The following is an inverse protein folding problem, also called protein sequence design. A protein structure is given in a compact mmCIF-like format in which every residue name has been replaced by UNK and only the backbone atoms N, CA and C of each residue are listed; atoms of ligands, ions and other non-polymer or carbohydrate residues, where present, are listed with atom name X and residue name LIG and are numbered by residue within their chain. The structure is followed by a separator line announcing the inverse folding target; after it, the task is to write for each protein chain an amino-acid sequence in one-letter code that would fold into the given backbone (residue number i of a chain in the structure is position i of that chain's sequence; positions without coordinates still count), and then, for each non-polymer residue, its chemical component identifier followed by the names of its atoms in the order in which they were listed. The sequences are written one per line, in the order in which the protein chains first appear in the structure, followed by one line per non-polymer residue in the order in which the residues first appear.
data_IF_485129934909
#
_entry.id   IF_485129934909
#
_cell.length_a   1.000
_cell.length_b   1.000
_cell.length_c   1.000
_cell.angle_alpha   90.00
_cell.angle_beta   90.00
_cell.angle_gamma   90.00
#
_symmetry.space_group_name_H-M   'P 1'
#
loop_
_entity.id
_entity.type
_entity.pdbx_description
1 polymer ?
#
# COMPACT_ATOMS: atom_id res chain seq x y z
N UNK A 1 0.97 -14.03 5.45
CA UNK A 1 -0.08 -13.87 4.53
C UNK A 1 -0.44 -12.30 4.92
N UNK A 2 -1.22 -11.88 4.19
CA UNK A 2 -1.59 -10.11 4.52
C UNK A 2 -2.56 -10.89 5.33
N UNK A 3 -3.33 -9.46 6.33
CA UNK A 3 -4.33 -9.71 6.93
C UNK A 3 -5.25 -9.45 6.36
N UNK A 4 -6.84 -9.42 6.26
CA UNK A 4 -8.13 -8.58 6.15
C UNK A 4 -7.54 -6.78 5.77
N UNK A 5 -7.36 -6.51 7.50
CA UNK A 5 -6.96 -4.87 7.65
C UNK A 5 -5.79 -4.69 6.60
N UNK A 6 -4.81 -5.42 6.82
CA UNK A 6 -3.25 -5.20 5.71
C UNK A 6 -3.95 -4.87 4.28
N UNK A 7 -4.39 -5.74 4.01
CA UNK A 7 -5.50 -6.00 2.55
C UNK A 7 -5.60 -4.93 2.32
N UNK A 8 -6.94 -4.19 3.24
CA UNK A 8 -8.00 -3.33 3.08
C UNK A 8 -6.51 -1.86 2.85
N UNK A 9 -6.01 -1.48 3.76
CA UNK A 9 -5.05 -0.29 3.88
C UNK A 9 -4.51 -0.44 2.44
N UNK A 10 -3.94 -1.48 1.70
CA UNK A 10 -3.16 -2.13 0.63
C UNK A 10 -3.88 -1.26 -0.75
N UNK A 11 -5.14 -1.65 -0.41
CA UNK A 11 -6.64 -1.25 -1.76
C UNK A 11 -6.88 0.26 -1.22
N UNK A 12 -6.72 0.80 -0.25
CA UNK A 12 -6.71 2.45 -0.41
C UNK A 12 -5.59 2.83 -0.67
N UNK A 13 -4.45 2.31 -0.56
CA UNK A 13 -3.64 3.01 -0.67
C UNK A 13 -3.24 3.07 -2.63
N UNK A 14 -3.59 1.96 -3.39
CA UNK A 14 -3.99 1.75 -4.57
C UNK A 14 -4.88 3.05 -5.11
N UNK A 15 -5.85 3.13 -4.37
CA UNK A 15 -7.17 3.48 -4.40
C UNK A 15 -6.98 5.33 -4.31
N UNK A 16 -6.49 5.64 -3.47
CA UNK A 16 -6.54 7.22 -2.84
C UNK A 16 -4.89 7.22 -2.09
N UNK A 17 -3.55 7.76 -2.99
CA UNK A 17 -2.31 7.71 -2.84
C UNK A 17 -2.24 9.52 -1.67
N UNK A 18 -3.29 9.94 -2.00
CA UNK A 18 -3.32 10.83 -0.67
C UNK A 18 -4.12 11.02 0.80
N UNK A 19 -4.57 9.69 1.11
CA UNK A 19 -5.35 9.02 2.54
C UNK A 19 -4.22 9.21 3.46
N UNK A 20 -4.10 10.22 4.26
CA UNK A 20 -3.33 10.52 5.61
C UNK A 20 -4.24 9.93 6.36
N UNK A 21 -5.34 9.23 6.70
CA UNK A 21 -5.68 8.45 8.07
C UNK A 21 -5.14 6.74 8.02
N UNK A 22 -4.05 6.63 7.14
CA UNK A 22 -3.69 5.10 7.25
C UNK A 22 -3.08 4.73 8.43
N UNK A 23 -4.04 3.71 9.19
CA UNK A 23 -3.26 2.90 10.39
C UNK A 23 -1.59 2.70 10.28
N UNK A 24 -0.98 3.20 11.22
CA UNK A 24 0.47 3.20 11.20
C UNK A 24 1.21 1.93 11.07
N UNK A 25 0.40 0.88 11.88
CA UNK A 25 0.93 -0.78 11.88
C UNK A 25 0.53 -1.25 10.96
N UNK A 26 0.11 -1.49 10.19
CA UNK A 26 -0.87 -1.74 8.84
C UNK A 26 0.45 -1.51 7.89
N UNK A 27 0.33 -0.25 7.93
CA UNK A 27 0.86 0.46 6.55
C UNK A 27 3.19 0.36 6.89
N UNK A 28 2.98 0.34 7.98
CA UNK A 28 4.49 -0.12 8.47
C UNK A 28 5.09 -1.67 8.41
N UNK A 29 3.45 -2.56 8.41
CA UNK A 29 3.95 -3.84 7.81
C UNK A 29 3.93 -4.17 6.57
N UNK A 30 3.00 -3.50 5.48
CA UNK A 30 3.23 -3.26 4.02
C UNK A 30 4.53 -2.59 3.51
N UNK A 31 5.23 -1.70 4.27
CA UNK A 31 6.57 -0.77 3.79
C UNK A 31 7.34 -2.19 3.94
N UNK A 32 7.11 -2.59 5.34
CA UNK A 32 8.59 -3.60 5.80
C UNK A 32 8.82 -4.92 4.61
N UNK A 33 7.28 -5.10 3.72
CA UNK A 33 6.91 -6.33 2.64
C UNK A 33 7.40 -5.63 1.63
N UNK A 34 7.67 -4.37 1.04
CA UNK A 34 7.87 -3.53 0.22
C UNK A 34 6.75 -3.56 -1.01
N UNK A 35 5.63 -3.87 -0.21
CA UNK A 35 4.73 -3.34 -1.38
C UNK A 35 3.94 -1.89 -0.97
N UNK A 36 4.38 -1.36 -1.18
CA UNK A 36 4.06 -0.49 -0.40
C UNK A 36 5.68 0.98 -0.38
N UNK A 37 5.35 2.06 -1.03
CA UNK A 37 6.98 2.80 -0.48
C UNK A 37 6.51 4.35 -0.32
N UNK A 38 7.17 5.08 0.11
CA UNK A 38 6.57 6.54 0.23
C UNK A 38 7.58 6.97 -0.64
N UNK A 39 7.05 7.61 -1.42
CA UNK A 39 7.77 8.47 -2.23
C UNK A 39 7.78 10.64 -1.30
N UNK A 40 8.58 10.86 -1.63
CA UNK A 40 8.92 12.17 -1.60
C UNK A 40 8.35 13.07 -3.00
N UNK A 41 7.02 13.87 -2.61
CA UNK A 41 6.58 14.70 -3.84
C UNK A 41 7.32 15.77 -3.80
N UNK A 42 7.27 16.90 -4.73
CA UNK A 42 7.94 17.80 -4.91
C UNK A 42 7.52 19.23 -3.95
N UNK A 43 6.57 19.14 -3.30
CA UNK A 43 5.80 19.16 -2.06
C UNK A 43 6.79 19.41 -1.08
N UNK A 44 7.30 18.43 -0.75
CA UNK A 44 8.01 17.57 0.83
C UNK A 44 7.22 17.05 1.65
N UNK A 45 6.41 16.48 0.67
CA UNK A 45 5.20 15.97 1.17
C UNK A 45 5.32 14.09 0.95
N UNK A 46 4.94 13.25 1.82
CA UNK A 46 5.47 11.73 1.87
C UNK A 46 4.03 11.29 1.19
N UNK A 47 4.31 10.74 -0.24
CA UNK A 47 3.01 9.63 -0.50
C UNK A 47 3.15 8.68 -0.39
N UNK A 48 2.01 7.74 -0.06
CA UNK A 48 2.14 6.19 -0.36
C UNK A 48 2.11 5.62 -1.38
N UNK A 49 2.64 5.03 -1.76
CA UNK A 49 2.34 4.00 -3.75
C UNK A 49 2.69 2.51 -3.57
N UNK A 50 1.74 2.11 -4.26
CA UNK A 50 2.27 0.61 -4.37
C UNK A 50 3.46 0.54 -5.36
N UNK A 51 4.17 -0.67 -4.74
CA UNK A 51 5.57 -0.63 -5.42
C UNK A 51 4.82 -2.02 -6.30
N UNK A 52 5.99 -2.22 -7.68
CA UNK A 52 5.55 -3.35 -8.42
C UNK A 52 4.97 -4.92 -8.22
N UNK A 53 6.21 -5.08 -7.21
CA UNK A 53 6.07 -6.51 -5.91
C UNK A 53 4.39 -6.26 -5.89
N UNK A 54 4.38 -5.05 -4.80
CA UNK A 54 2.73 -4.92 -4.56
C UNK A 54 1.70 -4.96 -5.26
N UNK A 55 1.96 -4.16 -6.50
CA UNK A 55 1.19 -4.58 -8.01
C UNK A 55 1.13 -5.83 -8.41
N UNK A 56 2.24 -6.58 -8.24
CA UNK A 56 1.86 -8.35 -8.46
C UNK A 56 1.09 -9.05 -7.90
N UNK A 57 1.68 -8.73 -6.16
CA UNK A 57 0.62 -9.11 -5.46
C UNK A 57 -0.84 -9.45 -5.55
N UNK A 58 -1.37 -7.77 -5.77
CA UNK A 58 -2.84 -7.77 -6.17
C UNK A 58 -3.19 -8.13 -7.30
N UNK A 59 -2.69 -8.14 -7.99
CA UNK A 59 -2.96 -9.17 -9.50
C UNK A 59 -3.71 -10.27 -9.36
N UNK A 60 -2.23 -10.97 -8.85
CA UNK A 60 -2.51 -12.74 -8.43
C UNK A 60 -3.71 -12.61 -7.44
N UNK A 61 -3.82 -11.66 -6.31
CA UNK A 61 -5.11 -12.12 -5.64
C UNK A 61 -6.34 -11.92 -5.70
N UNK A 62 -6.33 -10.36 -6.77
CA UNK A 62 -7.57 -9.97 -7.69
C UNK A 62 -7.99 -10.84 -8.96
N UNK A 63 -6.99 -11.72 -9.82
CA UNK A 63 -7.00 -13.15 -10.55
C UNK A 63 -7.68 -14.27 -9.48
N UNK A 64 -7.73 -14.30 -8.66
CA UNK A 64 -8.47 -15.56 -7.87
C UNK A 64 -9.61 -15.68 -7.48
N UNK A 65 -10.42 -14.72 -8.18
CA UNK A 65 -11.97 -14.62 -7.92
C UNK A 65 -12.76 -15.66 -9.45
#
# INVERSE_FOLDING_TARGET
MLSPHEFAVFMLVKASPDYTDIEREEFDALLERQLVALESAPSGAHRPRVTNHGESLLQTLMRKR
#
